data_IF_260649456147
#
_entry.id   IF_260649456147
#
_cell.length_a   1.000
_cell.length_b   1.000
_cell.length_c   1.000
_cell.angle_alpha   90.00
_cell.angle_beta   90.00
_cell.angle_gamma   90.00
#
_symmetry.space_group_name_H-M   'P 1'
#
loop_
_entity.id
_entity.type
_entity.pdbx_description
1 polymer ?
#
# COMPACT_ATOMS: atom_id res chain seq x y z
N UNK A 1 -26.51 0.02 43.99
CA UNK A 1 -26.33 -0.84 44.03
C UNK A 1 -26.55 -1.77 42.49
N UNK A 2 -25.41 -1.65 41.90
CA UNK A 2 -24.89 -1.53 40.31
C UNK A 2 -25.96 -2.92 39.75
N UNK A 3 -26.52 -2.76 38.79
CA UNK A 3 -26.89 -3.87 38.21
C UNK A 3 -25.99 -4.49 37.35
N UNK A 4 -25.66 -5.67 37.45
CA UNK A 4 -25.06 -7.16 36.92
C UNK A 4 -25.55 -7.09 35.23
N UNK A 5 -24.48 -6.41 34.24
CA UNK A 5 -24.54 -6.91 32.97
C UNK A 5 -23.21 -7.99 32.22
N UNK A 6 -23.90 -8.69 32.65
CA UNK A 6 -22.93 -9.64 31.71
C UNK A 6 -22.97 -9.43 30.57
N UNK A 7 -21.86 -8.84 29.80
CA UNK A 7 -21.78 -8.96 28.51
C UNK A 7 -20.87 -10.59 27.97
N UNK A 8 -21.30 -11.45 27.04
CA UNK A 8 -21.06 -12.79 26.64
C UNK A 8 -19.50 -11.75 25.84
N UNK A 9 -18.45 -12.72 26.43
CA UNK A 9 -16.98 -12.57 25.56
C UNK A 9 -17.46 -13.59 24.36
N UNK A 10 -17.29 -12.98 23.09
CA UNK A 10 -17.46 -13.72 21.83
C UNK A 10 -16.36 -13.05 20.72
N UNK A 11 -14.97 -13.41 20.44
CA UNK A 11 -14.64 -13.26 19.30
C UNK A 11 -13.87 -12.27 18.87
N UNK A 12 -12.36 -11.99 19.47
CA UNK A 12 -11.15 -12.00 18.75
C UNK A 12 -9.91 -11.38 19.04
N UNK A 13 -9.02 -12.24 19.49
CA UNK A 13 -7.85 -11.58 20.11
C UNK A 13 -6.65 -10.58 19.53
N UNK A 14 -7.85 -9.72 19.66
CA UNK A 14 -7.02 -8.44 19.43
C UNK A 14 -6.13 -7.97 20.49
N UNK A 15 -4.45 -8.72 20.38
CA UNK A 15 -3.35 -8.18 21.08
C UNK A 15 -2.76 -7.01 21.18
N UNK A 16 -3.50 -6.58 22.40
CA UNK A 16 -2.70 -5.05 22.93
C UNK A 16 -1.53 -5.29 23.37
N UNK A 17 -0.42 -4.49 22.93
CA UNK A 17 0.74 -4.53 23.00
C UNK A 17 1.03 -3.05 23.58
N UNK A 18 1.84 -3.17 24.73
CA UNK A 18 2.88 -1.57 24.93
C UNK A 18 3.79 -1.28 24.60
N UNK A 19 3.94 -1.88 23.36
CA UNK A 19 5.05 -1.56 22.32
C UNK A 19 5.07 -0.28 21.69
N UNK A 20 5.48 0.77 21.28
CA UNK A 20 5.28 2.14 20.32
C UNK A 20 6.05 1.53 19.08
N UNK A 21 4.77 0.92 18.02
CA UNK A 21 4.89 1.10 16.89
C UNK A 21 6.19 1.80 16.16
N UNK A 22 6.61 1.21 14.40
CA UNK A 22 7.15 2.54 14.36
C UNK A 22 6.50 3.48 13.24
N UNK A 23 6.68 4.97 14.05
CA UNK A 23 6.62 5.95 13.26
C UNK A 23 6.38 6.28 11.33
N UNK A 24 5.36 6.50 11.45
CA UNK A 24 5.40 6.36 9.55
C UNK A 24 4.72 4.84 8.84
N UNK A 25 4.57 3.80 10.05
CA UNK A 25 3.95 3.06 9.71
C UNK A 25 3.13 2.30 10.27
N UNK A 26 2.67 2.60 11.41
CA UNK A 26 1.81 2.60 12.15
C UNK A 26 0.25 2.80 11.56
N UNK A 27 -0.71 1.94 11.43
CA UNK A 27 -2.31 1.33 11.43
C UNK A 27 -2.70 2.40 12.26
N UNK A 28 -3.60 3.36 11.58
CA UNK A 28 -4.15 4.44 12.47
C UNK A 28 -5.25 3.55 13.52
N UNK A 29 -5.38 2.34 13.88
CA UNK A 29 -6.07 2.04 15.16
C UNK A 29 -5.07 1.36 15.91
N UNK A 30 -3.74 0.95 15.55
CA UNK A 30 -2.96 0.73 16.30
C UNK A 30 -2.46 1.94 17.29
N UNK A 31 -2.15 2.75 16.04
CA UNK A 31 -1.69 4.79 17.11
C UNK A 31 -2.87 4.82 17.89
N UNK A 32 -4.05 4.61 17.69
CA UNK A 32 -5.01 5.70 18.57
C UNK A 32 -5.65 4.46 19.99
N UNK A 33 -5.53 3.11 19.26
CA UNK A 33 -6.24 2.47 20.51
C UNK A 33 -5.24 1.18 21.14
N UNK A 34 -4.13 1.06 20.10
CA UNK A 34 -3.11 0.00 20.72
C UNK A 34 -3.74 -1.31 20.20
N UNK A 35 -5.07 -1.37 19.04
CA UNK A 35 -5.09 -2.48 18.58
C UNK A 35 -4.20 -3.12 17.28
N UNK A 36 -3.29 -4.01 17.93
CA UNK A 36 -2.65 -4.93 17.02
C UNK A 36 -3.55 -6.31 16.20
N UNK A 37 -3.54 -6.48 14.47
CA UNK A 37 -3.81 -7.28 14.10
C UNK A 37 -3.13 -7.81 12.96
N UNK A 38 -3.36 -8.75 11.90
CA UNK A 38 -3.13 -8.86 10.52
C UNK A 38 -3.01 -8.19 9.53
N UNK A 39 -4.58 -6.93 10.12
CA UNK A 39 -4.47 -5.92 9.42
C UNK A 39 -3.72 -4.80 9.14
N UNK A 40 -3.12 -4.56 10.30
CA UNK A 40 -2.44 -3.52 11.16
C UNK A 40 -0.72 -4.23 10.08
N UNK A 41 -0.37 -5.10 10.00
CA UNK A 41 0.84 -5.56 9.30
C UNK A 41 0.55 -5.01 7.73
N UNK A 42 -0.62 -5.20 7.52
CA UNK A 42 -1.21 -5.15 5.94
C UNK A 42 -1.31 -3.79 5.48
N UNK A 43 -1.73 -2.93 6.70
CA UNK A 43 -1.08 -1.06 6.29
C UNK A 43 0.30 -1.12 6.22
N UNK A 44 0.87 -1.42 7.23
CA UNK A 44 2.77 -1.09 7.15
C UNK A 44 2.91 -1.77 5.94
N UNK A 45 2.81 -2.94 5.41
CA UNK A 45 3.02 -3.56 3.97
C UNK A 45 2.86 -2.11 3.06
N UNK A 46 1.60 -2.05 2.92
CA UNK A 46 1.46 -0.63 2.15
C UNK A 46 1.94 0.29 1.86
N UNK A 47 2.39 1.18 3.23
CA UNK A 47 3.56 2.04 3.69
C UNK A 47 4.88 1.91 2.80
N UNK A 48 5.31 0.46 3.17
CA UNK A 48 6.48 0.06 2.62
C UNK A 48 6.53 -0.18 1.40
N UNK A 49 5.72 -0.45 0.83
CA UNK A 49 5.26 -1.01 -1.33
C UNK A 49 5.58 0.53 -1.36
N UNK A 50 4.33 1.56 -0.93
CA UNK A 50 4.87 2.92 -1.86
C UNK A 50 5.63 3.87 -1.45
N UNK A 51 6.48 3.80 -0.16
CA UNK A 51 8.07 3.95 -0.17
C UNK A 51 8.81 3.72 -1.20
N UNK A 52 8.97 2.17 -1.48
CA UNK A 52 9.98 1.66 -2.15
C UNK A 52 9.66 1.95 -4.06
N UNK A 53 8.47 2.32 -4.58
CA UNK A 53 7.78 2.70 -5.37
C UNK A 53 8.53 4.43 -5.65
N UNK A 54 8.29 5.41 -4.61
CA UNK A 54 8.65 6.55 -4.44
C UNK A 54 9.98 6.93 -4.53
N UNK A 55 10.50 6.07 -3.86
CA UNK A 55 11.85 6.63 -2.96
C UNK A 55 12.07 7.65 -2.11
N UNK A 56 10.71 7.86 -1.53
CA UNK A 56 10.37 8.70 -0.56
C UNK A 56 9.80 8.01 0.73
N UNK A 57 10.61 8.73 1.82
CA UNK A 57 10.50 7.75 3.56
C UNK A 57 8.54 8.31 3.74
N UNK A 58 8.05 7.62 4.10
CA UNK A 58 6.73 7.48 5.02
C UNK A 58 6.56 8.68 6.14
N UNK A 59 8.07 9.34 6.63
CA UNK A 59 8.10 10.18 7.37
C UNK A 59 7.74 11.18 6.82
N UNK A 60 8.13 11.87 5.29
CA UNK A 60 8.02 12.89 4.40
C UNK A 60 6.67 13.75 4.89
N UNK A 61 6.50 14.89 4.74
CA UNK A 61 5.30 15.45 4.58
C UNK A 61 4.57 15.35 3.24
N UNK A 62 5.07 15.19 2.21
CA UNK A 62 4.27 14.55 0.96
C UNK A 62 4.38 13.44 0.81
N UNK A 63 4.44 12.63 1.54
CA UNK A 63 4.16 11.12 1.73
C UNK A 63 2.56 11.07 1.89
N UNK A 64 2.15 12.22 2.75
CA UNK A 64 0.68 11.48 3.32
C UNK A 64 -0.28 12.76 1.80
N UNK A 65 0.87 13.23 0.97
CA UNK A 65 0.01 13.93 0.02
C UNK A 65 -0.26 12.75 -1.31
N UNK A 66 0.83 12.23 -1.34
CA UNK A 66 0.88 10.74 -2.00
C UNK A 66 -0.32 9.44 -1.75
N UNK A 67 -0.38 9.85 -0.42
CA UNK A 67 -1.51 8.64 -0.51
C UNK A 67 -2.60 9.38 -0.22
N UNK A 68 -3.39 10.50 -0.43
CA UNK A 68 -4.19 11.52 -0.33
C UNK A 68 -4.44 11.50 -2.16
N UNK A 69 -3.30 11.10 -2.87
CA UNK A 69 -3.49 11.28 -4.57
C UNK A 69 -4.18 10.18 -5.13
N UNK A 70 -5.35 10.19 -4.58
CA UNK A 70 -6.59 8.80 -5.28
C UNK A 70 -7.04 9.63 -6.61
N UNK A 71 -6.83 10.85 -6.90
CA UNK A 71 -6.70 11.78 -7.95
C UNK A 71 -5.70 11.42 -9.37
N UNK A 72 -4.74 10.39 -8.56
CA UNK A 72 -3.87 10.60 -9.36
C UNK A 72 -3.98 9.04 -9.94
N UNK A 73 -4.50 8.10 -9.45
CA UNK A 73 -4.90 6.59 -9.92
C UNK A 73 -5.90 6.53 -11.39
N UNK A 74 -6.39 8.22 -11.57
CA UNK A 74 -7.54 8.14 -12.22
C UNK A 74 -6.79 8.78 -13.55
N UNK A 75 -5.28 9.02 -13.62
CA UNK A 75 -4.49 9.43 -14.80
C UNK A 75 -3.89 8.00 -15.51
N UNK A 76 -3.95 8.30 -16.78
CA UNK A 76 -3.06 7.35 -17.49
C UNK A 76 -1.70 7.44 -17.23
N UNK A 77 -0.91 6.49 -17.67
CA UNK A 77 0.87 6.57 -17.89
C UNK A 77 0.63 7.69 -19.10
N UNK A 78 1.29 8.57 -19.53
CA UNK A 78 3.28 8.99 -18.24
C UNK A 78 2.70 9.97 -17.13
N UNK A 79 0.90 10.51 -17.41
CA UNK A 79 0.94 11.55 -16.11
C UNK A 79 1.30 11.00 -15.11
N UNK A 80 0.41 10.11 -14.65
CA UNK A 80 0.70 9.28 -13.45
C UNK A 80 2.09 9.46 -13.19
N UNK A 81 3.08 8.11 -13.57
CA UNK A 81 4.45 7.68 -12.98
C UNK A 81 5.11 8.65 -13.11
N UNK A 82 5.45 10.15 -13.63
CA UNK A 82 6.51 10.92 -13.64
C UNK A 82 6.58 11.92 -12.31
N UNK A 83 5.46 12.06 -11.48
CA UNK A 83 5.21 12.80 -10.30
C UNK A 83 5.30 11.78 -8.90
N UNK A 84 5.46 10.32 -8.84
CA UNK A 84 5.70 9.52 -7.60
C UNK A 84 7.01 8.45 -8.24
N UNK A 85 7.04 8.17 -9.22
CA UNK A 85 8.37 7.42 -9.25
C UNK A 85 9.34 7.65 -8.69
N UNK A 86 10.20 7.00 -8.39
CA UNK A 86 11.39 7.05 -7.60
C UNK A 86 12.64 7.50 -9.21
N UNK A 87 13.17 8.52 -9.28
CA UNK A 87 14.03 8.73 -10.62
C UNK A 87 14.99 8.22 -10.67
N UNK A 88 15.25 7.09 -9.83
CA UNK A 88 16.10 5.75 -10.38
C UNK A 88 15.73 5.03 -10.42
N UNK A 89 14.41 4.22 -10.06
CA UNK A 89 13.73 3.63 -10.14
C UNK A 89 13.32 3.67 -11.56
N UNK A 90 12.62 4.43 -11.75
CA UNK A 90 12.33 5.21 -13.67
C UNK A 90 13.11 5.17 -14.21
N UNK A 91 15.01 5.01 -14.25
CA UNK A 91 16.10 4.80 -15.06
C UNK A 91 15.76 3.40 -15.04
N UNK A 92 15.88 2.81 -14.26
CA UNK A 92 16.12 1.27 -14.38
C UNK A 92 14.95 0.59 -14.88
N UNK A 93 13.57 1.13 -14.87
CA UNK A 93 12.74 0.49 -15.43
C UNK A 93 12.26 0.27 -17.04
N UNK A 94 13.32 1.34 -17.13
CA UNK A 94 13.12 2.45 -18.83
C UNK A 94 12.22 3.24 -18.92
N UNK A 95 11.59 3.45 -17.94
CA UNK A 95 10.33 4.54 -18.62
C UNK A 95 10.84 5.99 -18.90
N UNK A 96 12.35 6.08 -19.43
CA UNK A 96 12.68 7.60 -20.09
C UNK A 96 12.30 7.08 -21.46
N UNK A 97 12.07 6.48 -22.10
CA UNK A 97 11.43 6.26 -23.32
C UNK A 97 10.21 6.48 -23.73
N UNK A 98 9.83 7.11 -24.33
CA UNK A 98 8.11 6.65 -24.98
C UNK A 98 7.86 5.68 -25.79
N UNK A 99 7.98 4.64 -25.25
CA UNK A 99 8.08 3.25 -26.44
C UNK A 99 6.74 2.56 -25.90
N UNK A 100 6.51 1.59 -26.64
CA UNK A 100 5.17 0.29 -26.23
C UNK A 100 5.93 -0.42 -24.94
N UNK A 101 7.30 -0.55 -24.86
CA UNK A 101 7.56 -1.33 -23.51
C UNK A 101 7.60 -0.19 -22.27
N UNK A 102 8.09 1.13 -22.72
CA UNK A 102 7.94 1.91 -21.66
C UNK A 102 6.34 2.09 -20.83
N UNK A 103 5.30 2.26 -22.00
CA UNK A 103 3.86 2.35 -21.86
C UNK A 103 3.46 0.94 -21.02
N UNK A 104 3.50 -0.22 -21.14
CA UNK A 104 3.35 -1.05 -20.72
C UNK A 104 3.65 -1.18 -18.89
N UNK A 105 5.27 -0.82 -19.07
CA UNK A 105 5.79 -0.92 -17.82
C UNK A 105 5.01 0.17 -16.94
N UNK A 106 4.70 1.18 -17.25
CA UNK A 106 4.15 2.35 -16.60
C UNK A 106 2.69 2.22 -16.00
N UNK A 107 1.94 1.30 -16.96
CA UNK A 107 0.64 0.49 -16.54
C UNK A 107 0.89 -0.42 -15.63
N UNK A 108 1.85 -1.39 -15.56
CA UNK A 108 1.74 -2.43 -14.39
C UNK A 108 2.21 -1.29 -13.06
N UNK A 109 3.50 -0.52 -13.28
CA UNK A 109 3.84 0.25 -11.97
C UNK A 109 2.47 1.25 -11.13
N UNK A 110 1.08 1.34 -12.41
CA UNK A 110 -0.13 1.92 -11.65
C UNK A 110 -0.87 1.03 -10.94
N UNK A 111 -0.50 -0.46 -11.03
CA UNK A 111 -1.51 -1.63 -10.78
C UNK A 111 -0.85 -1.75 -9.37
N UNK A 112 0.79 -1.58 -9.55
CA UNK A 112 1.14 -2.39 -7.58
C UNK A 112 0.99 -0.91 -6.92
N UNK A 113 0.66 0.48 -7.54
CA UNK A 113 0.09 1.85 -6.59
C UNK A 113 -1.02 1.35 -5.84
N UNK A 114 -1.83 0.95 -6.75
CA UNK A 114 -2.91 0.46 -6.44
C UNK A 114 -3.47 -0.48 -5.39
N UNK A 115 -2.58 -1.73 -5.30
CA UNK A 115 -2.58 -2.65 -4.97
C UNK A 115 -1.94 -2.16 -2.98
N UNK A 116 -0.79 -1.18 -3.20
CA UNK A 116 -0.59 -0.41 -2.12
C UNK A 116 -1.82 0.30 -1.46
N UNK A 117 -2.39 0.66 -2.57
CA UNK A 117 -3.93 1.92 -1.97
C UNK A 117 -4.87 1.15 -0.99
N UNK A 118 -5.12 -0.47 -1.28
CA UNK A 118 -5.76 -1.11 -0.76
C UNK A 118 -5.73 -1.27 0.38
N UNK A 119 -4.17 -1.61 0.42
CA UNK A 119 -3.80 -2.13 1.99
C UNK A 119 -3.30 -0.72 3.14
N UNK A 120 -4.02 0.20 2.29
CA UNK A 120 -3.77 1.41 2.96
C UNK A 120 -4.75 2.27 3.38
N UNK A 121 -6.15 1.55 3.69
CA UNK A 121 -7.58 1.73 3.79
C UNK A 121 -7.62 1.77 5.12
N UNK A 122 -8.18 3.09 5.59
CA UNK A 122 -8.70 3.70 7.03
C UNK A 122 -8.65 2.34 7.60
N UNK A 123 -10.25 1.72 7.66
CA UNK A 123 -11.00 0.71 7.90
C UNK A 123 -10.20 -0.75 7.88
N UNK A 124 -9.81 -1.32 8.81
CA UNK A 124 -9.33 -3.04 8.67
C UNK A 124 -10.00 -3.67 8.08
N UNK A 125 -11.07 -3.85 8.24
CA UNK A 125 -12.42 -4.14 7.53
C UNK A 125 -12.40 -3.99 5.94
N UNK A 126 -12.10 -2.98 5.58
CA UNK A 126 -11.62 -2.59 4.20
C UNK A 126 -10.79 -2.79 3.23
N UNK A 127 -9.80 -3.12 4.28
CA UNK A 127 -8.02 -3.49 3.54
C UNK A 127 -7.95 -4.66 2.69
N UNK A 128 -7.33 -4.90 1.68
CA UNK A 128 -7.46 -6.33 1.04
C UNK A 128 -6.61 -6.95 2.30
N UNK A 129 -6.76 -8.22 2.39
CA UNK A 129 -6.02 -9.06 3.08
C UNK A 129 -4.36 -9.56 2.32
N UNK A 130 -3.80 -10.27 2.77
CA UNK A 130 -1.95 -10.35 2.21
C UNK A 130 -1.63 -11.73 1.57
N UNK A 131 -2.72 -12.60 1.31
CA UNK A 131 -3.19 -13.28 0.08
C UNK A 131 -3.61 -12.79 -1.23
N UNK A 132 -4.48 -12.23 -0.93
CA UNK A 132 -4.78 -10.73 -2.05
C UNK A 132 -4.54 -10.23 -2.72
N UNK A 133 -3.23 -9.84 -1.48
CA UNK A 133 -2.24 -8.75 -2.31
C UNK A 133 -0.89 -9.59 -2.88
N UNK A 134 -0.22 -11.09 -2.32
CA UNK A 134 0.38 -11.54 -3.01
C UNK A 134 -0.32 -12.50 -4.55
N UNK A 135 -1.56 -12.23 -4.71
CA UNK A 135 -2.08 -13.09 -5.97
C UNK A 135 -2.09 -11.55 -6.86
N UNK A 136 -2.01 -10.36 -6.38
CA UNK A 136 -2.28 -9.18 -7.44
C UNK A 136 -0.93 -9.09 -8.16
N UNK A 137 0.00 -9.08 -6.76
CA UNK A 137 1.52 -9.14 -7.36
C UNK A 137 1.79 -9.71 -8.40
N UNK A 138 1.50 -10.71 -8.02
CA UNK A 138 2.12 -12.05 -8.67
C UNK A 138 1.50 -12.03 -10.30
N UNK A 139 0.42 -11.86 -10.69
CA UNK A 139 -0.42 -11.50 -11.74
C UNK A 139 -0.03 -10.37 -12.33
N UNK A 140 0.31 -9.28 -11.71
CA UNK A 140 1.43 -8.04 -12.06
C UNK A 140 2.99 -8.70 -13.08
N UNK A 141 3.71 -9.58 -12.07
CA UNK A 141 4.28 -10.01 -12.37
C UNK A 141 4.48 -10.96 -13.69
N UNK A 142 3.51 -11.45 -13.77
CA UNK A 142 3.07 -12.65 -14.97
C UNK A 142 3.08 -11.56 -16.32
N UNK A 143 1.87 -10.34 -16.05
CA UNK A 143 2.46 -9.67 -17.36
C UNK A 143 3.49 -9.24 -17.57
N UNK A 144 4.48 -8.42 -16.52
CA UNK A 144 5.33 -8.02 -17.02
C UNK A 144 6.74 -9.22 -17.85
N UNK A 145 6.45 -10.40 -17.48
CA UNK A 145 7.36 -11.31 -17.85
C UNK A 145 6.63 -11.64 -19.28
N UNK A 146 5.65 -11.90 -19.52
CA UNK A 146 4.82 -11.88 -21.23
C UNK A 146 5.42 -10.67 -22.28
N UNK A 147 5.31 -9.58 -21.42
CA UNK A 147 6.16 -8.34 -22.38
C UNK A 147 7.75 -8.51 -22.62
N UNK A 148 8.27 -9.35 -21.83
CA UNK A 148 9.76 -9.20 -22.06
C UNK A 148 10.35 -10.56 -22.49
N UNK A 149 9.29 -11.54 -22.94
CA UNK A 149 9.42 -12.87 -23.58
C UNK A 149 9.01 -12.67 -24.95
N UNK A 150 8.67 -11.24 -25.76
CA UNK A 150 8.30 -11.34 -27.13
C UNK A 150 9.49 -9.90 -27.25
#
# INVERSE_FOLDING_TARGET
MTSHLKILVGEQSAAQTRTLGTIGYIAPEYGLDGHVSTASDVYSFGILLHETITGKKSTDSMFKEYLRLHEWIKRPYPDATNDVLDPILRDEVGLKKEDSSSHIIGQLVVKIFNVGLQCLKQSPDERTDMKDVVVNLKKINAELIADHAT
#
